data_IF_045554202652
#
_entry.id   IF_045554202652
#
_cell.length_a   1.000
_cell.length_b   1.000
_cell.length_c   1.000
_cell.angle_alpha   90.00
_cell.angle_beta   90.00
_cell.angle_gamma   90.00
#
_symmetry.space_group_name_H-M   'P 1'
#
loop_
_entity.id
_entity.type
_entity.pdbx_description
1 polymer ?
#
# COMPACT_ATOMS: atom_id res chain seq x y z
N UNK A 1 -4.88 13.37 -0.76
CA UNK A 1 -3.67 13.30 -0.62
C UNK A 1 -3.03 12.18 -1.67
N UNK A 2 -1.61 12.13 -2.39
CA UNK A 2 -1.82 11.07 -3.19
C UNK A 2 -0.47 10.32 -2.63
N UNK A 3 -0.43 9.33 -2.47
CA UNK A 3 0.41 8.19 -1.80
C UNK A 3 0.90 7.17 -3.06
N UNK A 4 1.44 6.45 -2.56
CA UNK A 4 2.35 5.42 -3.38
C UNK A 4 2.51 3.47 -3.10
N UNK A 5 2.28 3.02 -3.94
CA UNK A 5 1.66 1.46 -3.49
C UNK A 5 2.54 0.63 -4.62
N UNK A 6 3.82 0.38 -4.01
CA UNK A 6 4.37 -1.13 -4.92
C UNK A 6 4.06 -2.07 -5.15
N UNK A 7 3.76 -2.70 -6.74
CA UNK A 7 3.07 -3.57 -7.13
C UNK A 7 4.36 -4.72 -7.43
N UNK A 8 5.32 -4.65 -6.67
CA UNK A 8 6.74 -5.96 -6.88
C UNK A 8 7.81 -5.93 -7.82
N UNK A 9 8.76 -6.79 -8.45
CA UNK A 9 8.84 -6.90 -9.42
C UNK A 9 8.42 -7.00 -10.97
N UNK A 10 8.93 -7.03 -12.06
CA UNK A 10 8.54 -7.98 -13.03
C UNK A 10 9.49 -8.82 -13.45
N UNK A 11 8.38 -10.05 -13.23
CA UNK A 11 8.82 -11.43 -12.96
C UNK A 11 10.67 -11.61 -13.81
N UNK A 12 11.19 -12.81 -13.03
CA UNK A 12 12.61 -13.26 -13.30
C UNK A 12 12.45 -13.78 -14.65
N UNK A 13 13.63 -14.30 -14.90
CA UNK A 13 14.25 -15.02 -16.17
C UNK A 13 13.67 -16.37 -15.99
N UNK A 14 12.20 -16.73 -16.12
CA UNK A 14 11.90 -18.04 -16.99
C UNK A 14 10.55 -17.93 -17.32
N UNK A 15 9.94 -17.72 -18.60
CA UNK A 15 8.93 -17.84 -19.62
C UNK A 15 7.71 -18.31 -18.76
N UNK A 16 7.24 -18.30 -18.04
CA UNK A 16 5.82 -19.39 -17.98
C UNK A 16 4.46 -18.07 -17.20
N UNK A 17 4.29 -17.68 -17.91
CA UNK A 17 2.37 -17.60 -17.61
C UNK A 17 2.40 -15.84 -17.25
N UNK A 18 2.39 -15.19 -17.66
CA UNK A 18 1.60 -13.35 -17.51
C UNK A 18 1.21 -13.49 -16.25
N UNK A 19 2.59 -13.25 -15.36
CA UNK A 19 2.54 -12.50 -13.98
C UNK A 19 1.94 -11.02 -13.95
N UNK A 20 0.63 -10.88 -14.29
CA UNK A 20 -0.47 -10.31 -13.75
C UNK A 20 -0.30 -8.50 -12.99
N UNK A 21 0.31 -7.67 -12.77
CA UNK A 21 0.65 -7.03 -11.63
C UNK A 21 -1.37 -6.39 -10.88
N UNK A 22 -1.04 -7.39 -10.17
CA UNK A 22 -2.46 -7.35 -9.56
C UNK A 22 -2.76 -6.33 -8.23
N UNK A 23 -3.47 -5.71 -8.16
CA UNK A 23 -4.29 -4.70 -6.89
C UNK A 23 -4.93 -5.29 -6.15
N UNK A 24 -4.30 -5.36 -4.92
CA UNK A 24 -5.19 -6.17 -3.70
C UNK A 24 -6.59 -5.83 -4.02
N UNK A 25 -7.69 -6.39 -4.79
CA UNK A 25 -8.70 -5.73 -4.32
C UNK A 25 -9.56 -6.89 -4.10
N UNK A 26 -9.79 -7.65 -2.77
CA UNK A 26 -10.31 -9.22 -2.07
C UNK A 26 -11.07 -8.29 -1.40
N UNK A 27 -12.20 -9.09 -0.92
CA UNK A 27 -13.04 -8.84 0.26
C UNK A 27 -12.32 -9.00 1.55
N UNK A 28 -11.94 -8.13 2.36
CA UNK A 28 -11.17 -7.52 3.31
C UNK A 28 -9.67 -7.59 3.02
N UNK A 29 -9.01 -7.58 1.86
CA UNK A 29 -7.60 -7.17 1.50
C UNK A 29 -7.34 -5.63 2.11
N UNK A 30 -6.07 -5.57 2.80
CA UNK A 30 -5.88 -4.33 3.71
C UNK A 30 -4.55 -3.70 2.42
N UNK A 31 -4.58 -2.22 2.47
CA UNK A 31 -3.67 -1.78 1.55
C UNK A 31 -2.52 -1.09 2.46
N UNK A 32 -1.58 -1.28 2.28
CA UNK A 32 -0.13 -0.60 3.14
C UNK A 32 0.09 0.33 1.35
N UNK A 33 0.01 1.83 1.85
CA UNK A 33 0.43 2.77 1.15
C UNK A 33 1.47 4.12 2.02
N UNK A 34 2.27 4.66 0.78
CA UNK A 34 3.54 5.04 1.48
C UNK A 34 3.35 6.40 1.27
N UNK A 35 3.64 7.77 2.30
CA UNK A 35 4.02 8.97 1.68
C UNK A 35 5.02 9.41 0.52
N UNK A 36 6.01 8.79 0.67
CA UNK A 36 6.80 8.55 -0.52
C UNK A 36 6.97 7.56 -1.38
N UNK A 37 7.47 7.51 -2.85
CA UNK A 37 8.37 6.01 -3.81
C UNK A 37 9.24 5.48 -2.81
N UNK A 38 10.29 5.81 -1.90
CA UNK A 38 11.18 5.63 -1.42
C UNK A 38 10.90 4.61 -0.44
N UNK A 39 10.24 4.86 0.34
CA UNK A 39 9.16 3.93 1.76
C UNK A 39 8.69 2.65 0.58
N UNK A 40 8.07 3.34 -0.06
CA UNK A 40 7.30 1.91 -1.03
C UNK A 40 8.19 1.34 -1.39
N UNK A 41 8.74 1.26 -2.44
CA UNK A 41 10.44 0.88 -3.30
C UNK A 41 11.17 -0.18 -2.19
N UNK A 42 11.18 0.62 -0.62
CA UNK A 42 12.08 -0.35 0.33
C UNK A 42 10.87 -1.43 0.73
N UNK A 43 9.72 -1.30 0.92
CA UNK A 43 8.46 -2.69 1.05
C UNK A 43 8.31 -3.76 0.33
N UNK A 44 8.30 -3.01 -0.67
CA UNK A 44 8.51 -3.90 -2.27
C UNK A 44 9.57 -5.00 -2.74
N UNK A 45 10.53 -5.52 -1.20
CA UNK A 45 11.61 -6.23 -1.50
C UNK A 45 12.30 -6.02 -2.30
N UNK A 46 13.39 -6.59 -2.05
CA UNK A 46 14.89 -6.49 -3.26
C UNK A 46 14.42 -6.73 -4.95
N UNK A 47 15.61 -6.59 -5.54
CA UNK A 47 15.52 -7.22 -6.71
C UNK A 47 16.20 -6.81 -8.15
N UNK A 48 16.46 -7.28 -8.92
CA UNK A 48 16.86 -6.63 -10.27
C UNK A 48 16.11 -6.71 -11.72
N UNK A 49 16.34 -5.53 -12.07
CA UNK A 49 15.28 -5.14 -13.17
C UNK A 49 14.18 -4.19 -13.16
N UNK A 50 13.08 -4.26 -13.58
CA UNK A 50 12.31 -3.76 -14.15
C UNK A 50 11.06 -3.63 -12.65
N UNK A 51 10.83 -2.54 -12.59
CA UNK A 51 9.56 -2.67 -11.29
C UNK A 51 8.53 -1.81 -11.82
N UNK A 52 7.03 -1.57 -10.96
CA UNK A 52 6.39 -0.85 -11.12
C UNK A 52 6.08 -0.40 -9.92
N UNK A 53 5.00 0.46 -9.94
CA UNK A 53 4.21 1.47 -8.55
C UNK A 53 3.32 2.27 -9.03
N UNK A 54 2.16 2.00 -8.23
CA UNK A 54 0.47 2.74 -8.56
C UNK A 54 1.13 4.24 -7.69
N UNK A 55 0.51 5.27 -8.22
CA UNK A 55 0.26 6.53 -7.50
C UNK A 55 -1.32 6.66 -7.15
N UNK A 56 -1.48 6.55 -6.51
CA UNK A 56 -3.18 6.39 -5.69
C UNK A 56 -3.64 7.94 -5.23
N UNK A 57 -4.94 8.10 -5.06
CA UNK A 57 -5.95 8.97 -3.96
C UNK A 57 -6.62 7.68 -3.16
N UNK A 58 -5.99 8.07 -1.94
CA UNK A 58 -6.23 7.33 -0.54
C UNK A 58 -7.47 8.29 0.12
N UNK A 59 -8.96 7.55 0.57
CA UNK A 59 -9.25 8.14 1.82
C UNK A 59 -9.04 7.03 2.62
N UNK A 60 -8.48 8.39 3.25
CA UNK A 60 -8.11 7.82 4.40
C UNK A 60 -9.01 7.13 5.80
N UNK A 61 -10.39 8.23 5.78
CA UNK A 61 -11.32 7.57 6.28
C UNK A 61 -10.81 8.65 7.71
N UNK A 62 -11.46 8.07 8.99
CA UNK A 62 -10.94 7.54 10.44
C UNK A 62 -9.44 7.32 10.50
N UNK A 63 -8.34 7.80 10.50
CA UNK A 63 -7.02 7.24 10.73
C UNK A 63 -6.20 7.29 12.45
N UNK A 64 -6.25 6.33 12.84
CA UNK A 64 -5.59 6.25 13.69
C UNK A 64 -4.14 5.85 13.66
N UNK A 65 -3.42 6.06 14.96
CA UNK A 65 -1.94 5.88 14.92
C UNK A 65 -1.59 4.89 15.52
N UNK A 66 -0.46 4.33 15.24
CA UNK A 66 0.02 3.09 15.38
C UNK A 66 0.62 3.61 16.95
N UNK A 67 0.48 3.77 17.93
CA UNK A 67 0.39 3.49 18.84
C UNK A 67 0.16 2.93 20.49
N UNK A 68 1.06 2.14 21.23
CA UNK A 68 0.71 0.91 21.46
C UNK A 68 -1.00 1.02 22.40
N UNK A 69 -1.33 -0.13 22.48
CA UNK A 69 -2.74 -0.71 22.84
C UNK A 69 -3.27 0.15 24.07
N UNK A 70 -2.48 0.80 24.74
CA UNK A 70 -3.32 1.50 25.58
C UNK A 70 -4.39 2.44 25.15
N UNK A 71 -4.63 2.83 24.11
CA UNK A 71 -5.50 4.22 23.19
C UNK A 71 -6.48 3.31 23.29
N UNK A 72 -6.54 2.36 22.52
CA UNK A 72 -7.91 1.42 22.31
C UNK A 72 -9.24 1.75 22.42
N UNK A 73 -8.98 1.67 24.03
CA UNK A 73 -9.57 0.88 25.54
C UNK A 73 -10.77 2.14 25.14
N UNK A 74 -11.19 3.10 24.84
CA UNK A 74 -12.09 4.30 24.94
C UNK A 74 -12.38 4.02 23.84
N UNK A 75 -11.79 4.43 22.58
CA UNK A 75 -12.10 3.99 21.23
C UNK A 75 -13.15 3.37 20.76
N UNK A 76 -13.13 1.98 21.28
CA UNK A 76 -13.73 0.60 20.98
C UNK A 76 -14.83 0.90 20.35
N UNK A 77 -16.07 2.03 20.46
CA UNK A 77 -17.37 2.05 19.92
C UNK A 77 -17.21 2.54 18.08
N UNK A 78 -15.82 3.37 17.88
CA UNK A 78 -16.23 3.75 16.86
C UNK A 78 -15.10 3.07 15.58
N UNK A 79 -15.13 2.66 15.02
CA UNK A 79 -14.40 1.63 14.31
C UNK A 79 -13.71 2.83 13.16
N UNK A 80 -11.87 2.61 12.80
CA UNK A 80 -11.53 3.35 12.11
C UNK A 80 -11.24 2.48 11.10
N UNK A 81 -10.80 3.71 10.00
CA UNK A 81 -10.73 3.40 8.27
C UNK A 81 -9.92 2.65 7.84
N UNK A 82 -8.51 3.29 8.58
CA UNK A 82 -7.24 3.20 8.32
C UNK A 82 -6.42 3.48 9.58
N UNK A 83 -4.95 2.63 9.75
CA UNK A 83 -3.98 3.09 10.70
C UNK A 83 -2.65 3.91 9.98
N UNK A 84 -2.13 4.80 10.53
CA UNK A 84 -1.00 5.34 10.16
C UNK A 84 0.29 4.72 10.89
N UNK A 85 1.28 4.60 10.00
CA UNK A 85 2.54 4.29 11.06
C UNK A 85 3.62 4.95 11.09
N UNK A 86 4.82 4.59 11.46
CA UNK A 86 6.09 5.70 12.21
C UNK A 86 6.77 6.23 11.23
N UNK A 87 6.85 5.82 9.94
CA UNK A 87 7.23 6.04 8.88
C UNK A 87 6.52 6.46 7.40
N UNK A 88 5.49 7.29 7.23
CA UNK A 88 4.79 7.98 6.42
C UNK A 88 4.05 6.59 5.71
N UNK A 89 3.82 5.49 6.95
CA UNK A 89 3.00 4.44 6.17
C UNK A 89 1.59 4.80 6.21
N UNK A 90 0.35 4.22 5.74
CA UNK A 90 -1.00 4.33 6.34
C UNK A 90 -1.48 3.23 5.07
N UNK A 91 -2.26 2.06 6.15
CA UNK A 91 -3.03 0.85 5.67
C UNK A 91 -4.33 1.33 6.14
N UNK A 92 -4.90 1.10 4.65
CA UNK A 92 -6.45 1.06 4.59
C UNK A 92 -6.91 -0.49 4.82
N UNK A 93 -8.12 -0.50 5.78
CA UNK A 93 -8.89 -1.36 5.50
C UNK A 93 -9.74 -2.45 4.52
N UNK A 94 -10.05 -1.33 3.64
CA UNK A 94 -10.91 -1.22 2.30
C UNK A 94 -9.94 -1.12 1.71
N UNK A 95 -9.78 -1.37 0.42
CA UNK A 95 -9.35 -1.65 -0.97
C UNK A 95 -10.28 -0.69 -1.81
N UNK A 96 -11.63 -0.24 -1.73
CA UNK A 96 -11.84 0.34 -2.60
C UNK A 96 -11.66 1.68 -1.74
N UNK A 97 -10.82 2.14 -0.79
CA UNK A 97 -10.70 3.40 -0.46
C UNK A 97 -9.32 3.86 -1.27
N UNK A 98 -8.79 2.67 -1.67
CA UNK A 98 -7.60 3.02 -2.65
C UNK A 98 -7.71 3.49 -4.56
N UNK A 99 -7.57 4.42 -4.87
CA UNK A 99 -7.90 5.08 -6.40
C UNK A 99 -6.80 4.81 -6.60
N UNK A 100 -6.78 4.06 -7.87
CA UNK A 100 -5.18 4.27 -8.53
C UNK A 100 -5.50 5.51 -9.70
N UNK A 101 -4.26 6.04 -9.84
CA UNK A 101 -4.20 7.41 -10.23
C UNK A 101 -3.24 6.94 -11.54
N UNK A 102 -1.87 6.44 -11.26
CA UNK A 102 -1.17 6.73 -12.64
C UNK A 102 -0.66 5.59 -12.02
N UNK A 103 0.00 4.75 -13.20
CA UNK A 103 1.17 3.46 -13.09
C UNK A 103 2.96 4.41 -13.51
N UNK A 104 3.30 4.21 -12.56
CA UNK A 104 5.29 3.99 -13.05
C UNK A 104 5.89 2.88 -13.35
N UNK A 105 6.64 2.56 -14.20
CA UNK A 105 7.17 1.69 -14.71
C UNK A 105 8.47 2.19 -14.52
N UNK A 106 9.74 1.83 -14.00
CA UNK A 106 10.95 2.16 -13.29
C UNK A 106 12.09 0.91 -13.45
N UNK A 107 12.96 1.29 -13.82
CA UNK A 107 14.22 0.48 -13.57
C UNK A 107 14.74 0.83 -12.39
N UNK A 108 15.32 -0.06 -11.32
CA UNK A 108 16.61 -0.08 -10.27
C UNK A 108 17.74 0.38 -10.91
#
# INVERSE_FOLDING_TARGET
MMRFYCLGPAGGVHEARGDAWVFPGGKGARVCTFSGSGGAHESAGGGIGRRAMLVCRVVAGRVTKQVGVDSLIDDCRVGFDSVSGVNGELMAFDSRAVLPCFLIIYKL
#
